data_IF_297764576253
#
_entry.id   IF_297764576253
#
_cell.length_a   1.000
_cell.length_b   1.000
_cell.length_c   1.000
_cell.angle_alpha   90.00
_cell.angle_beta   90.00
_cell.angle_gamma   90.00
#
_symmetry.space_group_name_H-M   'P 1'
#
loop_
_entity.id
_entity.type
_entity.pdbx_description
1 polymer ?
#
# COMPACT_ATOMS: atom_id res chain seq x y z
N UNK A 1 -18.45 5.70 21.21
CA UNK A 1 -17.49 6.90 21.02
C UNK A 1 -16.47 6.11 20.27
N UNK A 2 -16.19 7.47 19.04
CA UNK A 2 -14.39 6.71 18.01
C UNK A 2 -13.43 6.85 18.75
N UNK A 3 -12.45 5.43 18.83
CA UNK A 3 -11.46 5.93 19.37
C UNK A 3 -10.32 6.85 18.72
N UNK A 4 -9.46 7.43 19.12
CA UNK A 4 -8.44 8.52 18.42
C UNK A 4 -7.10 7.52 19.19
N UNK A 5 -6.19 7.22 18.33
CA UNK A 5 -5.06 6.78 18.80
C UNK A 5 -3.70 7.82 18.17
N UNK A 6 -2.66 8.05 18.52
CA UNK A 6 -2.03 9.31 18.03
C UNK A 6 -0.41 8.71 17.95
N UNK A 7 0.01 9.02 16.79
CA UNK A 7 1.72 8.50 16.13
C UNK A 7 2.46 10.48 16.16
N UNK A 8 3.33 9.57 17.10
CA UNK A 8 4.09 11.13 17.01
C UNK A 8 5.70 10.97 17.66
N UNK A 9 6.39 11.95 18.05
CA UNK A 9 7.46 12.24 19.20
C UNK A 9 6.95 12.37 20.61
N UNK A 10 6.12 12.87 20.64
CA UNK A 10 5.31 13.09 22.15
C UNK A 10 5.57 11.59 22.76
N UNK A 11 5.93 11.60 24.00
CA UNK A 11 6.10 10.10 25.01
C UNK A 11 4.75 9.74 25.38
N UNK A 12 3.77 10.41 25.26
CA UNK A 12 2.29 10.03 25.57
C UNK A 12 1.41 9.49 24.33
N UNK A 13 2.20 9.86 23.19
CA UNK A 13 1.79 9.27 21.45
C UNK A 13 2.21 7.49 21.59
N UNK A 14 2.20 6.93 21.00
CA UNK A 14 2.43 5.53 19.75
C UNK A 14 3.53 6.28 19.16
N UNK A 15 4.98 5.68 19.52
CA UNK A 15 6.23 5.99 18.48
C UNK A 15 6.20 5.57 17.28
N UNK A 16 5.60 4.50 16.84
CA UNK A 16 5.11 3.99 15.42
C UNK A 16 4.17 3.62 15.30
N UNK A 17 3.66 3.84 13.59
CA UNK A 17 2.07 3.17 13.23
C UNK A 17 1.81 1.67 13.46
N UNK A 18 3.08 0.73 13.55
CA UNK A 18 2.97 -0.79 13.50
C UNK A 18 2.57 -0.90 15.02
N UNK A 19 3.20 -0.23 16.30
CA UNK A 19 2.75 -0.10 17.54
C UNK A 19 0.92 0.68 17.73
N UNK A 20 0.96 1.57 17.52
CA UNK A 20 -0.83 1.71 17.14
C UNK A 20 -1.67 1.04 16.57
N UNK A 21 -1.28 0.31 15.87
CA UNK A 21 -2.14 -0.89 15.01
C UNK A 21 -1.70 -1.79 15.96
N UNK A 22 -0.90 -2.58 17.13
CA UNK A 22 -0.95 -3.33 17.59
C UNK A 22 -1.90 -3.66 18.44
N UNK A 23 -2.21 -2.13 19.12
CA UNK A 23 -3.27 -2.00 20.09
C UNK A 23 -4.96 -2.06 19.85
N UNK A 24 -5.14 -2.02 18.44
CA UNK A 24 -6.32 -2.39 18.07
C UNK A 24 -6.63 -3.93 17.98
N UNK A 25 -7.92 -4.17 18.72
CA UNK A 25 -8.52 -6.22 18.67
C UNK A 25 -8.02 -6.46 17.06
N UNK A 26 -8.17 -7.54 17.09
CA UNK A 26 -8.01 -8.62 16.17
C UNK A 26 -9.66 -8.49 15.11
N UNK A 27 -10.51 -8.61 15.96
CA UNK A 27 -12.65 -8.70 16.54
C UNK A 27 -12.72 -7.24 16.20
N UNK A 28 -12.28 -6.19 16.36
CA UNK A 28 -12.31 -4.89 16.07
C UNK A 28 -13.90 -4.59 15.24
N UNK A 29 -14.50 -4.11 15.94
CA UNK A 29 -16.04 -3.94 14.84
C UNK A 29 -16.25 -2.01 15.33
N UNK A 30 -15.24 -1.50 15.91
CA UNK A 30 -15.78 -0.01 15.83
C UNK A 30 -14.53 1.03 15.16
N UNK A 31 -15.15 1.92 14.71
CA UNK A 31 -13.93 3.07 14.10
C UNK A 31 -12.95 3.70 14.99
N UNK A 32 -11.81 2.73 13.99
CA UNK A 32 -10.41 3.67 14.71
C UNK A 32 -10.38 4.52 13.76
N UNK A 33 -9.28 5.82 14.14
CA UNK A 33 -8.55 6.55 13.90
C UNK A 33 -6.99 6.46 14.39
N UNK A 34 -6.25 6.37 13.33
CA UNK A 34 -4.76 6.77 14.05
C UNK A 34 -4.16 7.92 12.83
N UNK A 35 -4.37 8.90 14.07
CA UNK A 35 -3.39 9.90 13.52
C UNK A 35 -2.16 10.08 13.68
N UNK A 36 -1.63 10.81 11.88
CA UNK A 36 0.04 10.69 12.38
C UNK A 36 0.21 11.57 11.94
N UNK A 37 1.59 12.25 12.67
CA UNK A 37 2.12 13.49 12.88
C UNK A 37 2.71 13.72 11.81
N UNK A 38 3.41 15.12 10.82
CA UNK A 38 4.28 14.56 10.00
C UNK A 38 5.66 14.26 10.16
N UNK A 39 6.14 13.26 9.41
CA UNK A 39 7.43 12.66 9.67
C UNK A 39 7.25 11.30 8.65
N UNK A 40 8.79 11.12 8.45
CA UNK A 40 8.80 9.66 7.28
C UNK A 40 8.98 8.64 8.48
N UNK A 41 8.16 7.36 8.06
CA UNK A 41 8.05 6.37 8.94
C UNK A 41 8.55 5.33 8.08
N UNK A 42 9.77 4.61 8.53
CA UNK A 42 10.00 3.57 7.80
C UNK A 42 9.69 2.25 8.53
N UNK A 43 8.62 1.76 8.03
CA UNK A 43 8.04 0.56 8.34
C UNK A 43 7.38 0.05 7.28
N UNK A 44 7.33 -1.54 7.14
CA UNK A 44 6.56 -2.63 6.29
C UNK A 44 5.43 -2.53 7.32
N UNK A 45 4.15 -2.62 6.34
CA UNK A 45 2.79 -2.91 7.86
C UNK A 45 1.82 -3.00 7.60
N UNK A 46 1.18 -4.15 8.11
CA UNK A 46 -0.31 -4.80 7.02
C UNK A 46 -2.04 -4.43 8.34
N UNK A 47 -2.47 -4.11 7.58
CA UNK A 47 -3.91 -3.39 8.11
C UNK A 47 -4.68 -4.94 7.90
N UNK A 48 -4.90 -5.84 8.86
CA UNK A 48 -6.00 -6.71 9.16
C UNK A 48 -6.74 -6.72 9.90
N UNK A 49 -7.09 -5.42 10.26
CA UNK A 49 -8.44 -5.26 11.30
C UNK A 49 -8.87 -4.65 10.52
N UNK A 50 -10.46 -4.48 10.80
CA UNK A 50 -11.37 -3.48 9.72
C UNK A 50 -11.72 -2.46 10.67
N UNK A 51 -12.46 -1.13 10.06
CA UNK A 51 -12.90 -0.09 10.33
C UNK A 51 -11.81 1.00 11.19
N UNK A 52 -10.36 1.06 10.23
CA UNK A 52 -9.44 1.86 10.22
C UNK A 52 -9.07 2.62 9.68
N UNK A 53 -8.67 3.95 9.68
CA UNK A 53 -8.54 5.11 9.22
C UNK A 53 -6.39 5.34 9.78
N UNK A 54 -6.39 5.67 8.90
CA UNK A 54 -4.90 6.26 8.63
C UNK A 54 -4.79 7.65 8.72
N UNK A 55 -4.51 8.38 9.01
CA UNK A 55 -4.88 9.78 8.84
C UNK A 55 -3.34 10.96 8.45
N UNK A 56 -2.98 11.26 7.96
CA UNK A 56 -1.58 12.31 8.32
C UNK A 56 -1.92 13.83 8.81
N UNK A 57 -1.51 13.91 9.68
CA UNK A 57 -1.61 15.44 10.07
C UNK A 57 -0.95 16.53 9.40
N UNK A 58 0.00 16.47 8.51
CA UNK A 58 0.75 17.49 7.90
C UNK A 58 0.09 18.18 7.26
N UNK A 59 0.47 19.57 6.63
CA UNK A 59 -0.34 20.67 5.81
C UNK A 59 -1.15 20.26 4.59
N UNK A 60 0.44 19.00 4.04
CA UNK A 60 -0.08 18.29 2.68
C UNK A 60 0.51 16.80 2.82
N UNK A 61 -0.32 15.92 1.90
CA UNK A 61 0.09 14.59 2.00
C UNK A 61 1.37 13.93 1.92
N UNK A 62 2.33 15.21 1.67
CA UNK A 62 3.82 15.12 1.37
C UNK A 62 4.34 15.16 3.07
N UNK A 63 4.31 15.36 3.89
CA UNK A 63 4.59 15.98 4.84
C UNK A 63 4.16 14.30 6.17
N UNK A 64 3.48 13.26 6.00
CA UNK A 64 3.42 12.33 6.68
C UNK A 64 3.82 10.76 5.55
N UNK A 65 4.85 10.60 5.80
CA UNK A 65 5.43 9.64 4.63
C UNK A 65 5.78 8.13 5.52
N UNK A 66 5.06 7.08 4.66
CA UNK A 66 5.26 5.56 5.43
C UNK A 66 6.02 5.14 4.13
N UNK A 67 7.30 5.05 4.32
CA UNK A 67 8.19 4.50 3.56
C UNK A 67 8.68 3.20 3.36
N UNK A 68 9.13 2.24 2.74
CA UNK A 68 9.76 1.00 2.83
C UNK A 68 10.56 0.59 1.56
N UNK A 69 11.63 -0.35 1.42
CA UNK A 69 12.54 -0.77 0.47
C UNK A 69 12.81 -1.89 -0.52
N UNK A 70 11.83 -3.17 0.48
CA UNK A 70 11.49 -4.19 0.08
C UNK A 70 11.14 -4.22 -1.63
N UNK A 71 11.86 -5.23 -2.58
CA UNK A 71 12.09 -5.08 -3.85
C UNK A 71 12.11 -6.63 -4.35
N UNK A 72 11.00 -6.89 -5.64
CA UNK A 72 11.28 -8.32 -5.97
C UNK A 72 12.77 -9.27 -6.44
N UNK A 73 13.42 -8.85 -6.55
CA UNK A 73 14.87 -9.63 -7.19
C UNK A 73 15.55 -9.24 -5.66
N UNK A 74 15.52 -8.97 -4.73
CA UNK A 74 15.98 -9.01 -3.35
C UNK A 74 16.20 -10.49 -2.71
N UNK A 75 17.23 -10.95 -2.27
CA UNK A 75 17.27 -12.56 -1.86
C UNK A 75 17.03 -12.55 -0.40
N UNK A 76 16.30 -13.89 -0.15
CA UNK A 76 15.69 -13.85 1.10
C UNK A 76 17.07 -14.96 2.03
N UNK A 77 16.76 -14.89 2.88
CA UNK A 77 17.62 -16.10 4.05
C UNK A 77 18.11 -17.33 3.12
N UNK A 78 17.45 -17.86 2.81
CA UNK A 78 17.03 -18.86 1.90
C UNK A 78 17.47 -18.78 0.60
N UNK A 79 18.48 -17.29 0.28
CA UNK A 79 18.39 -17.51 -0.59
C UNK A 79 18.00 -17.54 -2.58
N UNK A 80 16.52 -17.32 -2.23
CA UNK A 80 15.10 -17.42 -2.98
C UNK A 80 15.21 -15.40 -3.62
N UNK A 81 14.86 -15.27 -4.14
CA UNK A 81 14.12 -14.17 -4.60
C UNK A 81 12.86 -13.87 -3.76
N UNK A 82 12.66 -12.32 -3.47
CA UNK A 82 11.59 -11.91 -2.57
C UNK A 82 10.04 -12.32 -3.29
N UNK A 83 10.23 -11.86 -4.91
CA UNK A 83 9.22 -11.86 -5.80
C UNK A 83 8.52 -10.60 -5.27
N UNK A 84 7.35 -10.27 -6.54
CA UNK A 84 6.80 -9.57 -6.41
C UNK A 84 5.67 -8.99 -4.71
N UNK A 85 4.71 -10.04 -4.56
CA UNK A 85 3.90 -9.90 -3.53
C UNK A 85 4.62 -9.81 -2.26
N UNK A 86 5.72 -9.61 -1.88
CA UNK A 86 6.23 -9.65 -0.37
C UNK A 86 7.47 -8.33 -0.38
N UNK A 87 7.01 -7.55 -1.35
CA UNK A 87 7.39 -6.24 -1.58
C UNK A 87 6.99 -4.94 -1.10
N UNK A 88 5.77 -4.81 -0.76
CA UNK A 88 4.82 -4.04 -0.13
C UNK A 88 5.62 -3.31 1.28
N UNK A 89 5.19 -1.75 1.10
CA UNK A 89 5.35 -1.00 1.97
C UNK A 89 3.75 -1.26 3.11
N UNK A 90 2.89 -1.04 2.09
CA UNK A 90 1.52 -1.21 3.07
C UNK A 90 0.84 -2.12 2.51
N UNK A 91 -0.07 -3.10 3.48
CA UNK A 91 -0.75 -3.92 2.87
C UNK A 91 -2.11 -4.39 3.89
N UNK A 92 -3.07 -3.95 3.13
CA UNK A 92 -4.66 -3.86 3.30
C UNK A 92 -5.14 -5.58 3.32
N UNK A 93 -5.24 -6.39 4.24
CA UNK A 93 -6.10 -7.19 4.13
C UNK A 93 -7.07 -7.68 4.98
N UNK A 94 -7.99 -6.66 5.28
CA UNK A 94 -9.49 -6.71 5.31
C UNK A 94 -10.20 -5.83 4.66
N UNK A 95 -11.59 -5.28 5.46
CA UNK A 95 -12.35 -4.72 4.76
C UNK A 95 -12.57 -3.12 5.68
N UNK A 96 -13.75 -1.96 5.35
CA UNK A 96 -13.46 -0.75 5.97
C UNK A 96 -12.05 -0.39 6.27
N UNK A 97 -10.99 0.09 5.32
CA UNK A 97 -10.26 0.99 5.74
C UNK A 97 -10.27 1.99 4.92
N UNK A 98 -9.75 3.72 5.96
CA UNK A 98 -9.51 4.33 4.97
C UNK A 98 -8.26 4.97 4.90
N UNK A 99 -7.26 5.24 3.85
CA UNK A 99 -5.99 5.76 4.21
C UNK A 99 -6.78 7.77 3.55
N UNK A 100 -5.65 8.29 4.33
CA UNK A 100 -6.00 9.82 4.34
C UNK A 100 -5.20 10.80 4.75
N UNK A 101 -4.83 11.65 3.61
CA UNK A 101 -3.61 12.85 3.15
C UNK A 101 -2.53 12.58 3.94
N UNK A 102 -2.10 11.21 3.62
CA UNK A 102 -0.88 10.54 3.76
C UNK A 102 0.19 10.42 2.16
N UNK A 103 1.42 9.92 2.30
CA UNK A 103 2.36 9.06 1.16
C UNK A 103 2.68 8.01 1.91
N UNK A 104 2.48 6.29 0.73
CA UNK A 104 2.62 5.52 0.48
C UNK A 104 3.86 5.46 -0.31
N UNK A 105 5.29 4.71 -0.04
CA UNK A 105 6.42 4.70 -0.81
C UNK A 105 6.93 3.61 -0.64
N UNK A 106 6.91 2.27 -1.97
CA UNK A 106 8.22 2.08 -1.75
C UNK A 106 9.28 2.67 -2.57
N UNK A 107 10.74 2.73 -1.62
CA UNK A 107 11.47 3.56 -1.73
C UNK A 107 12.88 2.94 -2.51
N UNK A 108 12.77 1.75 -2.68
CA UNK A 108 13.92 0.60 -3.46
C UNK A 108 14.33 1.14 -4.45
N UNK A 109 13.72 2.34 -5.14
CA UNK A 109 14.15 2.94 -6.86
C UNK A 109 13.93 2.19 -7.78
N UNK A 110 14.88 2.26 -8.63
CA UNK A 110 15.31 1.57 -10.37
C UNK A 110 14.31 0.46 -10.66
N UNK A 111 13.56 0.16 -11.49
CA UNK A 111 12.42 -1.41 -11.39
C UNK A 111 13.58 -1.68 -12.57
N UNK A 112 14.83 -1.51 -13.38
CA UNK A 112 15.30 -1.96 -14.26
C UNK A 112 16.87 -2.78 -13.09
N UNK A 113 16.76 -2.59 -12.28
CA UNK A 113 17.85 -3.07 -11.24
C UNK A 113 17.10 -3.70 -10.09
N UNK A 114 15.85 -3.42 -9.47
CA UNK A 114 15.52 -3.79 -8.44
C UNK A 114 14.20 -4.74 -8.68
N UNK A 115 13.38 -4.48 -10.31
CA UNK A 115 12.03 -5.14 -10.21
C UNK A 115 11.12 -4.43 -9.77
N UNK A 116 9.98 -5.57 -9.29
CA UNK A 116 8.31 -5.05 -8.91
C UNK A 116 8.94 -4.39 -7.74
N UNK A 117 8.10 -3.76 -7.06
CA UNK A 117 8.61 -2.82 -5.65
C UNK A 117 7.30 -2.10 -5.28
N UNK A 118 6.11 -3.20 -4.73
CA UNK A 118 4.97 -2.19 -4.12
C UNK A 118 5.10 -1.29 -3.08
N UNK A 119 4.63 -0.50 -3.55
CA UNK A 119 4.21 0.68 -2.22
C UNK A 119 2.69 0.41 -1.35
N UNK A 120 1.75 0.01 -2.33
CA UNK A 120 0.38 -0.10 -1.73
C UNK A 120 -0.02 -1.77 -2.15
N UNK A 121 -0.36 -2.46 -1.15
CA UNK A 121 -1.28 -3.88 -1.64
C UNK A 121 -1.99 -3.56 -1.17
N UNK A 122 -3.69 -3.38 -1.79
CA UNK A 122 -4.70 -3.45 -1.48
C UNK A 122 -5.54 -4.76 -1.93
N UNK A 123 -5.87 -5.53 -1.00
CA UNK A 123 -6.58 -6.76 -1.23
C UNK A 123 -7.55 -6.87 -0.15
N UNK A 124 -8.94 -6.07 -0.76
CA UNK A 124 -9.62 -5.98 0.88
C UNK A 124 -11.28 -5.08 0.22
N UNK A 125 -12.26 -5.21 0.78
CA UNK A 125 -13.38 -4.60 0.61
C UNK A 125 -13.70 -3.19 1.18
N UNK A 126 -14.15 -2.29 0.47
CA UNK A 126 -14.60 -1.67 0.77
C UNK A 126 -13.54 -0.30 1.33
N UNK A 127 -12.33 -0.49 0.45
CA UNK A 127 -11.54 0.17 0.96
C UNK A 127 -11.49 2.60 0.03
N UNK A 128 -11.47 3.06 1.14
CA UNK A 128 -10.81 4.16 0.79
C UNK A 128 -9.60 4.69 0.77
N UNK A 129 -8.94 5.09 -0.21
CA UNK A 129 -7.69 6.35 -0.68
C UNK A 129 -8.60 7.71 -0.86
N UNK A 130 -8.08 8.34 0.27
CA UNK A 130 -8.65 9.93 -0.18
C UNK A 130 -7.30 10.87 -0.12
N UNK A 131 -7.29 11.97 -0.59
CA UNK A 131 -5.76 12.51 -1.17
C UNK A 131 -4.27 12.01 -0.24
N UNK A 132 -4.47 10.63 -1.20
CA UNK A 132 -3.09 9.98 -0.84
C UNK A 132 -1.97 10.26 -2.47
N UNK A 133 -0.61 10.26 -1.55
CA UNK A 133 0.17 9.75 -2.71
C UNK A 133 0.67 8.52 -2.62
N UNK A 134 0.71 7.77 -3.86
CA UNK A 134 1.36 6.73 -3.98
C UNK A 134 2.83 6.62 -4.80
N UNK A 135 4.01 6.56 -4.55
CA UNK A 135 4.47 6.59 -4.87
C UNK A 135 5.93 5.03 -5.03
N UNK A 136 6.40 4.72 -6.20
CA UNK A 136 7.23 4.05 -6.23
C UNK A 136 7.43 3.67 -7.78
N UNK A 137 8.59 2.61 -8.34
CA UNK A 137 8.40 2.67 -9.96
C UNK A 137 7.65 1.32 -10.51
N UNK A 138 8.13 0.29 -10.58
CA UNK A 138 7.54 -0.77 -11.05
C UNK A 138 6.49 -1.49 -9.88
N UNK A 139 5.45 -1.56 -10.22
CA UNK A 139 4.45 -2.10 -10.02
C UNK A 139 3.92 -1.48 -8.38
N UNK A 140 3.91 -0.11 -8.43
CA UNK A 140 3.62 0.87 -7.55
C UNK A 140 2.02 0.44 -7.08
N UNK A 141 1.05 0.16 -7.02
CA UNK A 141 -0.39 -0.46 -7.06
C UNK A 141 -0.84 -1.40 -7.25
N UNK A 142 -1.03 -2.48 -6.32
CA UNK A 142 -1.76 -3.57 -6.49
C UNK A 142 -3.12 -3.72 -6.15
N UNK A 143 -4.19 -3.63 -7.12
CA UNK A 143 -5.29 -3.69 -6.48
C UNK A 143 -5.81 -5.53 -6.56
N UNK A 144 -6.27 -6.02 -5.58
CA UNK A 144 -6.37 -7.65 -5.32
C UNK A 144 -7.42 -7.53 -5.28
N UNK A 145 -8.03 -9.11 -5.39
CA UNK A 145 -7.26 -10.24 -5.46
C UNK A 145 -6.06 -10.02 -6.45
N UNK A 146 -5.52 -11.24 -6.03
CA UNK A 146 -4.32 -11.86 -7.48
C UNK A 146 -5.00 -12.80 -8.43
N UNK A 147 -5.06 -13.02 -9.42
CA UNK A 147 -5.66 -13.94 -10.33
C UNK A 147 -5.80 -14.95 -10.04
N UNK A 148 -6.47 -16.33 -11.18
CA UNK A 148 -6.93 -17.11 -10.43
C UNK A 148 -5.64 -18.14 -10.64
N UNK A 149 -5.28 -18.10 -11.52
CA UNK A 149 -3.90 -18.93 -12.27
C UNK A 149 -2.51 -18.22 -12.08
N UNK A 150 -1.51 -18.41 -11.66
CA UNK A 150 -0.19 -18.20 -11.99
C UNK A 150 0.10 -18.16 -13.15
N UNK A 151 0.79 -17.28 -13.41
CA UNK A 151 1.50 -17.10 -15.27
C UNK A 151 2.82 -17.85 -15.03
N UNK A 152 3.77 -17.90 -14.02
CA UNK A 152 4.87 -18.44 -13.72
C UNK A 152 4.42 -19.37 -12.26
N UNK A 153 5.26 -20.83 -12.33
CA UNK A 153 5.24 -21.62 -10.75
C UNK A 153 5.73 -20.49 -9.83
N UNK A 154 5.59 -20.07 -9.14
CA UNK A 154 5.66 -19.50 -7.68
C UNK A 154 5.16 -17.90 -7.91
N UNK A 155 5.06 -17.24 -9.09
CA UNK A 155 4.88 -16.06 -9.34
C UNK A 155 3.64 -15.20 -8.30
N UNK A 156 3.11 -16.19 -6.98
CA UNK A 156 2.25 -15.17 -6.11
C UNK A 156 2.85 -15.74 -4.68
N UNK A 157 3.82 -16.07 -4.73
CA UNK A 157 4.65 -16.26 -3.55
C UNK A 157 4.46 -14.59 -2.43
N UNK A 158 3.43 -14.69 -1.44
CA UNK A 158 3.25 -13.79 -0.33
C UNK A 158 1.88 -13.84 0.31
N UNK A 159 1.47 -13.32 0.88
CA UNK A 159 0.37 -13.25 1.99
C UNK A 159 -0.47 -13.57 1.67
N UNK A 160 -1.08 -13.52 -0.10
CA UNK A 160 -2.50 -13.89 -0.32
C UNK A 160 -1.94 -15.03 -1.57
N UNK A 161 -0.83 -15.86 -1.30
CA UNK A 161 -0.86 -16.87 -2.48
C UNK A 161 -2.11 -18.14 -2.71
N UNK A 162 -2.25 -18.67 -0.85
CA UNK A 162 -3.91 -19.76 -0.99
C UNK A 162 -4.92 -19.03 -0.27
N UNK A 163 -4.82 -17.51 -0.46
CA UNK A 163 -6.29 -16.73 -0.02
C UNK A 163 -7.10 -16.73 -1.00
N UNK A 164 -8.50 -16.78 -1.01
CA UNK A 164 -9.83 -16.89 -1.51
C UNK A 164 -9.87 -15.47 -2.83
N UNK A 165 -9.68 -15.79 -4.15
CA UNK A 165 -10.00 -14.60 -4.73
C UNK A 165 -11.57 -13.89 -4.71
N UNK A 166 -11.42 -12.87 -3.98
CA UNK A 166 -12.89 -12.17 -3.29
C UNK A 166 -12.65 -10.89 -4.42
N UNK A 167 -13.23 -10.31 -4.89
CA UNK A 167 -13.11 -8.97 -5.48
C UNK A 167 -13.32 -8.06 -5.03
N UNK A 168 -12.83 -6.96 -3.90
CA UNK A 168 -13.06 -5.86 -3.33
C UNK A 168 -13.62 -4.60 -4.48
N UNK A 169 -14.15 -3.74 -3.80
CA UNK A 169 -14.47 -2.48 -3.97
C UNK A 169 -13.67 -1.38 -3.47
N UNK A 170 -13.23 -0.74 -4.12
CA UNK A 170 -11.87 0.49 -3.99
C UNK A 170 -12.01 1.77 -4.39
N UNK A 171 -12.03 2.59 -3.82
CA UNK A 171 -12.29 3.93 -4.16
C UNK A 171 -10.95 4.73 -3.48
N UNK A 172 -10.54 5.77 -4.24
CA UNK A 172 -9.36 6.39 -4.97
C UNK A 172 -9.85 7.92 -5.37
N UNK A 173 -9.55 9.06 -4.26
CA UNK A 173 -10.22 10.27 -4.47
C UNK A 173 -8.70 11.33 -4.66
N UNK A 174 -8.43 12.45 -5.17
CA UNK A 174 -7.78 13.23 -5.32
C UNK A 174 -6.35 12.39 -4.94
N UNK A 175 -6.04 11.56 -5.46
CA UNK A 175 -4.98 10.75 -5.42
C UNK A 175 -3.66 11.23 -6.25
N UNK A 176 -2.22 11.22 -6.43
CA UNK A 176 -1.05 11.19 -6.82
C UNK A 176 -0.94 9.94 -6.84
N UNK A 177 -0.62 9.04 -7.57
CA UNK A 177 -0.18 7.97 -8.01
C UNK A 177 0.93 7.49 -9.34
N UNK A 178 2.24 7.69 -8.77
CA UNK A 178 3.34 7.32 -9.83
C UNK A 178 4.33 6.57 -9.68
N UNK A 179 4.72 6.11 -10.99
CA UNK A 179 5.41 5.11 -11.04
C UNK A 179 5.96 4.53 -12.52
N UNK A 180 6.13 3.64 -12.82
CA UNK A 180 6.62 3.34 -14.42
C UNK A 180 6.28 1.82 -15.13
N UNK A 181 6.51 0.30 -15.09
CA UNK A 181 6.16 -0.14 -15.31
C UNK A 181 5.05 -0.97 -14.69
N UNK A 182 4.03 -1.21 -15.54
CA UNK A 182 2.41 -1.77 -14.52
C UNK A 182 1.91 -1.03 -13.14
N UNK A 183 2.35 0.50 -13.03
CA UNK A 183 2.38 1.03 -11.62
C UNK A 183 0.96 1.44 -10.96
N UNK A 184 0.17 0.24 -11.97
CA UNK A 184 -1.49 0.20 -11.50
C UNK A 184 -1.50 -0.83 -11.76
N UNK A 185 -2.05 -2.37 -11.23
CA UNK A 185 -2.39 -3.47 -11.48
C UNK A 185 -3.22 -4.15 -10.86
N UNK A 186 -3.94 -5.42 -11.23
CA UNK A 186 -4.55 -6.18 -10.20
C UNK A 186 -6.08 -6.28 -11.29
N UNK A 187 -7.33 -6.82 -9.94
CA UNK A 187 -8.17 -7.16 -10.76
C UNK A 187 -9.40 -6.11 -9.58
N UNK A 188 -8.96 -5.62 -8.80
CA UNK A 188 -10.20 -5.11 -7.87
C UNK A 188 -10.72 -4.09 -8.55
N UNK A 189 -12.81 -4.08 -8.17
CA UNK A 189 -14.16 -2.91 -8.75
C UNK A 189 -13.43 -1.91 -7.98
N UNK A 190 -12.24 -1.05 -8.86
CA UNK A 190 -11.71 -0.11 -8.46
C UNK A 190 -12.40 1.24 -9.59
N UNK A 191 -12.03 2.57 -8.43
CA UNK A 191 -12.91 3.59 -9.06
C UNK A 191 -12.27 4.56 -8.79
N UNK A 192 -11.56 5.60 -9.47
CA UNK A 192 -10.45 6.60 -9.72
C UNK A 192 -11.29 8.08 -10.14
N UNK A 193 -11.36 9.26 -8.59
CA UNK A 193 -12.19 10.01 -9.16
C UNK A 193 -10.89 11.31 -8.83
N UNK A 194 -10.54 12.62 -9.57
CA UNK A 194 -9.65 13.63 -9.44
C UNK A 194 -8.48 12.91 -8.97
N UNK A 195 -7.73 11.65 -9.54
CA UNK A 195 -6.66 11.25 -9.95
C UNK A 195 -5.62 11.83 -10.16
N UNK A 196 -4.28 11.88 -10.40
CA UNK A 196 -3.50 12.43 -11.44
C UNK A 196 -2.66 10.94 -11.27
N UNK A 197 -2.39 10.38 -12.87
CA UNK A 197 -1.53 9.46 -13.13
C UNK A 197 -0.35 10.09 -13.30
N UNK A 198 1.14 9.67 -12.39
CA UNK A 198 1.99 9.95 -13.40
C UNK A 198 3.44 8.91 -13.72
N UNK A 199 3.77 8.37 -14.86
CA UNK A 199 4.39 8.01 -15.60
C UNK A 199 5.93 8.46 -15.87
N UNK A 200 6.91 7.81 -15.22
CA UNK A 200 7.90 8.24 -14.78
C UNK A 200 8.68 8.28 -15.80
N UNK A 201 8.60 7.50 -16.78
CA UNK A 201 9.27 7.80 -18.17
C UNK A 201 8.00 7.18 -19.29
N UNK A 202 8.27 7.58 -20.62
CA UNK A 202 8.06 7.33 -21.80
C UNK A 202 7.95 6.10 -22.16
N UNK A 203 7.64 4.84 -21.83
CA UNK A 203 7.96 3.82 -23.22
C UNK A 203 7.09 3.56 -24.82
N UNK A 204 7.34 4.10 -25.40
CA UNK A 204 6.65 3.42 -27.23
C UNK A 204 5.68 2.57 -26.59
N UNK A 205 3.96 2.97 -26.79
CA UNK A 205 3.02 1.90 -26.77
C UNK A 205 3.76 0.60 -27.54
N UNK A 206 3.60 -0.33 -27.38
CA UNK A 206 3.41 -1.64 -28.78
C UNK A 206 2.30 -1.67 -29.29
N UNK A 207 1.76 -0.90 -29.03
CA UNK A 207 0.78 -0.55 -30.88
C UNK A 207 1.15 0.60 -31.78
N UNK A 208 2.36 1.54 -31.19
CA UNK A 208 3.89 2.06 -31.92
C UNK A 208 4.71 1.04 -32.80
N UNK A 209 4.58 0.81 -32.55
CA UNK A 209 5.65 -0.49 -33.40
C UNK A 209 5.22 -1.05 -34.45
#
# INVERSE_FOLDING_TARGET
MQKILHVSDNPEHFSSIGSALAQIPANNTTPVIIEIAPGIYHEKLTINKPYITLRGMGESSAHTVISYDDYALDLMEDGSKRGTFRTYTLFIDTHDVTLQHLTIENASGDSATHGQAIALYADGDRLMIDSCRLLGHQDTLFTGPLPEKERQPGGFIGPKQFAPRINGRQYYKNCYICGDIDFIFGSATAYFEHCTFCLLYTSPSPRDR
#
